data_IF_935720700003
#
_entry.id   IF_935720700003
#
_cell.length_a   1.000
_cell.length_b   1.000
_cell.length_c   1.000
_cell.angle_alpha   90.00
_cell.angle_beta   90.00
_cell.angle_gamma   90.00
#
_symmetry.space_group_name_H-M   'P 1'
#
loop_
_entity.id
_entity.type
_entity.pdbx_description
1 polymer ?
#
# COMPACT_ATOMS: atom_id res chain seq x y z
N UNK A 1 3.17 -11.94 1.59
CA UNK A 1 1.78 -12.03 1.65
C UNK A 1 0.72 -11.69 0.84
N UNK A 2 0.03 -12.22 0.46
CA UNK A 2 -1.14 -11.35 -0.69
C UNK A 2 -1.66 -9.88 -0.30
N UNK A 3 -1.71 -8.87 -1.12
CA UNK A 3 -2.49 -8.17 -0.81
C UNK A 3 -3.76 -8.08 -0.03
N UNK A 4 -4.74 -8.79 -0.47
CA UNK A 4 -5.67 -8.78 0.18
C UNK A 4 -5.86 -9.17 2.16
N UNK A 5 -4.40 -9.41 2.40
CA UNK A 5 -4.52 -9.87 4.10
C UNK A 5 -3.29 -9.13 4.75
N UNK A 6 -2.29 -8.45 4.14
CA UNK A 6 -1.78 -7.38 4.75
C UNK A 6 -2.28 -6.15 4.92
N UNK A 7 -3.25 -5.77 3.43
CA UNK A 7 -4.01 -4.99 3.40
C UNK A 7 -4.62 -4.23 4.82
N UNK A 8 -5.18 -5.74 5.35
CA UNK A 8 -6.26 -5.61 6.84
C UNK A 8 -5.61 -5.11 7.49
N UNK A 9 -4.46 -5.65 7.63
CA UNK A 9 -3.61 -5.35 8.85
C UNK A 9 -2.52 -4.11 8.49
N UNK A 10 -3.00 -3.68 7.60
CA UNK A 10 -2.12 -1.92 7.11
C UNK A 10 -2.44 -0.41 8.04
N UNK A 11 -1.57 -0.08 8.54
CA UNK A 11 -2.08 1.28 9.46
C UNK A 11 -2.87 2.40 9.03
N UNK A 12 -3.75 3.29 9.52
CA UNK A 12 -4.95 3.86 8.64
C UNK A 12 -4.01 5.05 7.71
N UNK A 13 -3.04 5.26 8.32
CA UNK A 13 -2.26 6.78 8.27
C UNK A 13 -1.37 6.16 6.55
N UNK A 14 -0.77 5.02 6.86
CA UNK A 14 0.16 4.44 5.19
C UNK A 14 -1.22 3.76 4.40
N UNK A 15 -2.48 3.60 4.95
CA UNK A 15 -3.21 3.74 3.90
C UNK A 15 -4.23 5.03 3.23
N UNK A 16 -4.07 5.55 4.06
CA UNK A 16 -4.25 6.76 3.47
C UNK A 16 -3.37 7.58 2.29
N UNK A 17 -1.83 7.27 3.01
CA UNK A 17 -0.71 8.14 1.88
C UNK A 17 -0.79 7.32 0.80
N UNK A 18 -1.11 5.86 0.89
CA UNK A 18 -1.05 4.97 -0.57
C UNK A 18 -2.02 5.40 -1.26
N UNK A 19 -3.14 5.34 -0.44
CA UNK A 19 -4.51 6.12 -1.68
C UNK A 19 -4.21 7.57 -2.33
N UNK A 20 -4.08 8.49 -1.66
CA UNK A 20 -3.46 9.81 -2.26
C UNK A 20 -2.85 10.02 -2.82
N UNK A 21 -1.42 8.94 -3.33
CA UNK A 21 -0.55 8.79 -3.67
C UNK A 21 -0.06 7.70 -4.51
N UNK A 22 -1.60 7.23 -5.05
CA UNK A 22 -1.53 6.13 -6.13
C UNK A 22 -0.28 5.89 -7.11
N UNK A 23 0.40 5.00 -7.51
CA UNK A 23 1.34 4.93 -8.30
C UNK A 23 2.60 5.71 -8.15
N UNK A 24 2.97 5.98 -6.94
CA UNK A 24 4.14 6.49 -6.50
C UNK A 24 5.21 5.82 -7.21
N UNK A 25 6.67 6.20 -7.52
CA UNK A 25 7.82 5.05 -8.04
C UNK A 25 8.72 4.99 -6.56
N UNK A 26 8.52 5.80 -5.56
CA UNK A 26 8.82 5.60 -4.04
C UNK A 26 8.55 5.53 -3.28
N UNK A 27 8.19 4.89 -1.87
CA UNK A 27 7.49 5.22 -1.15
C UNK A 27 8.48 5.21 0.24
N UNK A 28 7.81 6.23 1.00
CA UNK A 28 8.66 7.18 2.10
C UNK A 28 8.42 5.77 3.52
N UNK A 29 9.84 5.87 3.58
CA UNK A 29 10.21 4.95 4.62
C UNK A 29 9.07 4.59 6.16
N UNK A 30 8.51 5.79 6.64
CA UNK A 30 7.60 5.14 7.39
C UNK A 30 6.08 4.61 6.95
N UNK A 31 5.75 4.49 5.80
CA UNK A 31 5.39 3.81 4.90
C UNK A 31 5.27 2.67 4.35
N UNK A 32 6.80 2.31 4.17
CA UNK A 32 7.59 1.26 3.58
C UNK A 32 7.65 -0.12 5.12
N UNK A 33 7.65 0.48 6.18
CA UNK A 33 7.89 0.06 7.58
C UNK A 33 6.58 -0.18 7.40
N UNK A 34 5.44 0.31 7.43
CA UNK A 34 4.08 -0.19 7.89
C UNK A 34 4.10 -1.31 7.22
N UNK A 35 4.12 -1.17 5.30
CA UNK A 35 4.14 -2.23 4.72
C UNK A 35 4.64 -3.43 5.02
N UNK A 36 6.35 -3.65 5.51
CA UNK A 36 6.63 -4.36 5.80
C UNK A 36 6.49 -5.46 7.52
N UNK A 37 5.99 -4.42 8.14
CA UNK A 37 5.32 -4.78 9.33
C UNK A 37 4.14 -5.59 9.27
N UNK A 38 3.18 -5.06 8.52
CA UNK A 38 1.75 -5.85 8.04
C UNK A 38 2.16 -6.93 6.90
N UNK A 39 3.16 -7.55 6.67
CA UNK A 39 3.76 -8.31 5.60
C UNK A 39 3.89 -8.38 3.93
N UNK A 40 3.89 -6.92 3.77
CA UNK A 40 3.68 -6.83 2.79
C UNK A 40 4.89 -6.42 1.93
N UNK A 41 5.46 -6.00 0.96
CA UNK A 41 6.97 -6.00 0.46
C UNK A 41 7.28 -4.91 -0.81
N UNK A 42 8.14 -4.17 -0.91
CA UNK A 42 8.57 -2.95 -1.98
C UNK A 42 9.38 -4.41 -2.72
N UNK A 43 8.94 -3.38 -3.69
CA UNK A 43 9.96 -3.65 -5.22
C UNK A 43 10.93 -2.42 -5.99
N UNK A 44 11.87 -2.11 -5.82
CA UNK A 44 12.52 -1.03 -6.43
C UNK A 44 12.14 0.21 -5.68
N UNK A 45 11.38 -0.10 -4.20
CA UNK A 45 11.34 1.48 -3.46
C UNK A 45 10.04 1.79 -3.70
N UNK A 46 8.80 0.64 -4.23
CA UNK A 46 7.76 1.01 -4.93
C UNK A 46 6.72 0.00 -4.46
N UNK A 47 5.40 -0.05 -4.27
CA UNK A 47 4.85 -1.70 -4.36
C UNK A 47 4.76 -2.30 -6.24
N UNK A 48 4.45 -3.28 -6.61
CA UNK A 48 3.90 -3.73 -7.48
C UNK A 48 2.83 -3.08 -8.47
N UNK A 49 2.69 -3.52 -9.73
CA UNK A 49 1.24 -2.92 -10.35
C UNK A 49 0.44 -3.80 -9.59
N UNK A 50 0.70 -4.74 -9.40
CA UNK A 50 -0.53 -5.54 -9.07
C UNK A 50 -1.34 -4.69 -7.55
N UNK A 51 -0.52 -4.35 -6.70
CA UNK A 51 -0.86 -3.96 -5.28
C UNK A 51 -1.29 -2.66 -5.56
N UNK A 52 -1.01 -2.21 -6.78
CA UNK A 52 -1.31 -0.72 -7.24
C UNK A 52 -2.73 -0.80 -7.46
N UNK A 53 -3.05 -1.55 -8.44
CA UNK A 53 -4.55 -2.06 -9.03
C UNK A 53 -5.81 -1.83 -7.91
N UNK A 54 -5.01 -3.10 -6.84
CA UNK A 54 -6.12 -3.46 -5.74
C UNK A 54 -6.43 -2.00 -4.48
N UNK A 55 -5.14 -1.49 -4.74
CA UNK A 55 -5.60 -0.09 -3.79
C UNK A 55 -6.21 0.53 -4.38
N UNK A 56 -6.61 0.64 -5.56
CA UNK A 56 -6.94 1.78 -6.89
C UNK A 56 -8.80 1.17 -6.22
N UNK A 57 -8.78 0.04 -6.67
CA UNK A 57 -9.84 -0.55 -6.24
C UNK A 57 -10.72 -0.47 -5.14
N UNK A 58 -9.84 -0.52 -4.18
CA UNK A 58 -10.12 0.02 -2.65
C UNK A 58 -10.11 1.09 -2.20
N UNK A 59 -10.30 2.42 -2.97
CA UNK A 59 -10.34 3.85 -2.72
C UNK A 59 -11.63 4.13 -3.49
N UNK A 60 -12.25 3.49 -5.02
CA UNK A 60 -13.29 3.78 -5.33
C UNK A 60 -14.41 3.36 -4.60
N UNK A 61 -14.35 2.93 -3.59
CA UNK A 61 -15.55 2.53 -2.32
C UNK A 61 -15.33 3.36 -1.37
N UNK A 62 -14.65 4.29 -0.90
CA UNK A 62 -14.13 4.84 0.34
C UNK A 62 -14.74 6.25 -0.12
N UNK A 63 -16.23 6.77 -0.61
CA UNK A 63 -17.32 8.20 -0.63
C UNK A 63 -17.38 8.15 0.95
#
# INVERSE_FOLDING_TARGET
MEIHLWWLELELRAKQWLRENTGAQEVPDNVAEAVAAAGGSLTGGTLTQREWDFIVTQSEFVD
#
